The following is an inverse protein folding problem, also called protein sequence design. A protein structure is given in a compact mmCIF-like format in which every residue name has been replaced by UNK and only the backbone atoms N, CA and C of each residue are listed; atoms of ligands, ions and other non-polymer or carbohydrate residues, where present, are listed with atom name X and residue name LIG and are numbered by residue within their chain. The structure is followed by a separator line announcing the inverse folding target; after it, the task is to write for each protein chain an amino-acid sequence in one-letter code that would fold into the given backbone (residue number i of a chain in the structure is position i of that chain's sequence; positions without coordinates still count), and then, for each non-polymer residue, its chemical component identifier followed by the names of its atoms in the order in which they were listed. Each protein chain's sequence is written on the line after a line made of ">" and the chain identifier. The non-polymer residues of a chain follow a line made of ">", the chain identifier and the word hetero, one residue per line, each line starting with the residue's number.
data_IF_988267079644
#
_entry.id   IF_988267079644
#
_cell.length_a   1.000
_cell.length_b   1.000
_cell.length_c   1.000
_cell.angle_alpha   90.00
_cell.angle_beta   90.00
_cell.angle_gamma   90.00
#
_symmetry.space_group_name_H-M   'P 1'
#
loop_
_entity.id
_entity.type
_entity.pdbx_description
1 polymer ?
#
# COMPACT_ATOMS: atom_id res chain seq x y z
N UNK A 1 9.34 -0.28 16.20
CA UNK A 1 9.01 0.34 15.73
C UNK A 1 7.68 -0.36 14.92
N UNK A 2 6.56 0.29 14.51
CA UNK A 2 5.25 -0.47 13.90
C UNK A 2 5.07 -0.84 12.68
N UNK A 3 4.84 -2.00 12.11
CA UNK A 3 4.45 -2.50 11.03
C UNK A 3 3.47 -1.79 9.69
N UNK A 4 3.78 -1.54 8.65
CA UNK A 4 2.78 -1.11 7.44
C UNK A 4 3.45 -1.73 6.33
N UNK A 5 2.06 -1.28 5.43
CA UNK A 5 2.76 -2.38 4.47
C UNK A 5 3.26 -1.22 2.97
N UNK A 6 4.09 -2.14 2.37
CA UNK A 6 4.57 -1.72 1.04
C UNK A 6 4.34 -2.87 0.10
N UNK A 7 4.74 -1.89 -1.08
CA UNK A 7 4.99 -3.23 -2.23
C UNK A 7 6.28 -3.65 -2.65
N UNK A 8 6.45 -5.23 -3.03
CA UNK A 8 7.25 -5.93 -3.73
C UNK A 8 6.94 -6.55 -5.31
N UNK A 9 7.82 -6.03 -5.62
CA UNK A 9 7.80 -6.34 -7.48
C UNK A 9 7.73 -7.86 -7.33
N UNK A 10 7.20 -8.76 -8.02
CA UNK A 10 6.48 -10.07 -8.26
C UNK A 10 5.77 -10.23 -9.86
N UNK A 11 6.64 -10.69 -10.46
CA UNK A 11 5.86 -10.68 -12.15
C UNK A 11 4.54 -11.87 -11.93
N UNK A 12 4.18 -13.03 -10.95
CA UNK A 12 3.37 -13.83 -10.83
C UNK A 12 2.45 -13.78 -9.85
N UNK A 13 2.30 -12.07 -9.04
CA UNK A 13 1.19 -11.74 -8.40
C UNK A 13 0.58 -10.68 -8.30
N UNK A 14 -0.62 -10.14 -7.60
CA UNK A 14 -1.69 -9.22 -7.96
C UNK A 14 -2.01 -8.72 -6.76
N UNK A 15 -1.98 -7.41 -6.56
CA UNK A 15 -2.48 -6.86 -5.36
C UNK A 15 -4.03 -5.92 -5.95
N UNK A 16 -4.79 -6.08 -4.41
CA UNK A 16 -5.90 -5.17 -5.20
C UNK A 16 -6.21 -4.04 -4.03
N UNK A 17 -6.76 -3.31 -4.64
CA UNK A 17 -6.64 -1.69 -4.50
C UNK A 17 -8.24 -1.12 -4.69
N UNK A 18 -7.65 0.00 -4.56
CA UNK A 18 -8.72 1.20 -4.87
C UNK A 18 -7.64 2.37 -6.13
N UNK A 19 -8.50 2.50 -7.07
CA UNK A 19 -7.92 3.65 -8.12
C UNK A 19 -8.73 5.06 -7.73
N UNK A 20 -8.25 5.82 -7.25
CA UNK A 20 -8.80 7.36 -7.38
C UNK A 20 -8.48 8.20 -8.21
N UNK A 21 -9.39 8.91 -8.93
CA UNK A 21 -9.56 9.63 -10.07
C UNK A 21 -8.99 11.15 -9.24
N UNK A 22 -8.08 11.92 -9.45
CA UNK A 22 -8.09 12.98 -8.71
C UNK A 22 -8.06 14.18 -9.91
N UNK A 23 -8.95 14.82 -9.58
CA UNK A 23 -9.66 16.23 -10.57
C UNK A 23 -9.48 17.19 -10.22
N UNK A 24 -9.67 18.12 -11.13
CA UNK A 24 -9.26 19.76 -10.34
C UNK A 24 -8.02 20.62 -11.20
N UNK A 25 -7.83 21.96 -10.70
CA UNK A 25 -6.71 22.89 -11.14
C UNK A 25 -5.41 22.57 -10.52
N UNK A 26 -5.35 21.98 -9.23
CA UNK A 26 -4.90 21.70 -8.55
C UNK A 26 -3.67 20.03 -8.66
N UNK A 27 -4.28 19.26 -9.24
CA UNK A 27 -3.83 18.22 -9.12
C UNK A 27 -2.48 18.40 -9.55
N UNK A 28 -1.77 18.80 -10.09
CA UNK A 28 -0.22 19.10 -10.68
C UNK A 28 0.29 19.36 -9.54
N UNK A 29 -0.01 20.12 -8.84
CA UNK A 29 0.73 20.87 -7.58
C UNK A 29 0.87 19.40 -6.61
N UNK A 30 -0.64 19.31 -6.47
CA UNK A 30 -0.68 17.26 -5.27
C UNK A 30 0.27 16.83 -5.70
N UNK A 31 0.10 16.31 -6.98
CA UNK A 31 1.34 15.32 -7.47
C UNK A 31 2.76 15.97 -7.16
N UNK A 32 3.18 17.17 -7.25
CA UNK A 32 4.42 17.29 -7.70
C UNK A 32 4.91 17.52 -5.89
N UNK A 33 3.80 18.03 -4.95
CA UNK A 33 3.98 18.12 -3.76
C UNK A 33 4.70 16.48 -2.97
N UNK A 34 4.00 15.00 -3.70
CA UNK A 34 3.74 14.04 -3.98
C UNK A 34 5.15 13.63 -3.74
N UNK A 35 5.42 13.93 -5.22
CA UNK A 35 6.73 13.92 -5.75
C UNK A 35 7.86 14.02 -4.80
N UNK A 36 8.06 15.44 -4.11
CA UNK A 36 8.86 15.91 -3.81
C UNK A 36 8.80 15.31 -2.21
N UNK A 37 7.78 15.46 -1.88
CA UNK A 37 7.68 14.71 -0.22
C UNK A 37 8.32 13.43 -0.01
N UNK A 38 7.90 12.63 -1.41
CA UNK A 38 8.36 11.00 -1.46
C UNK A 38 9.93 10.97 -1.86
N UNK A 39 10.01 11.54 -2.74
CA UNK A 39 11.42 11.46 -3.89
C UNK A 39 12.80 11.68 -3.07
N UNK A 40 12.11 12.83 -2.41
CA UNK A 40 13.59 14.05 -2.22
C UNK A 40 14.50 13.30 -0.79
N UNK A 41 13.27 12.01 0.01
CA UNK A 41 14.16 11.34 0.80
C UNK A 41 14.57 9.69 0.66
N UNK A 42 14.50 9.46 -0.71
CA UNK A 42 15.10 8.12 -1.25
C UNK A 42 14.60 7.00 -1.08
N UNK A 43 13.37 7.22 0.21
CA UNK A 43 12.49 6.21 0.73
C UNK A 43 11.71 5.48 -0.25
N UNK A 44 11.06 6.48 -1.49
CA UNK A 44 10.26 5.99 -2.50
C UNK A 44 10.10 6.13 -3.79
N UNK A 45 9.54 5.22 -4.57
CA UNK A 45 9.84 5.81 -5.88
C UNK A 45 7.54 5.68 -6.83
N UNK A 46 7.81 6.57 -7.41
CA UNK A 46 6.80 6.16 -8.24
C UNK A 46 6.91 6.18 -9.64
N UNK A 47 5.60 4.89 -9.82
CA UNK A 47 5.73 4.25 -10.95
C UNK A 47 4.03 4.45 -11.56
N UNK A 48 3.90 4.59 -12.96
CA UNK A 48 2.67 4.76 -13.69
C UNK A 48 2.81 3.12 -13.78
N UNK A 49 1.52 2.85 -13.80
CA UNK A 49 1.52 0.78 -13.51
C UNK A 49 0.13 1.24 -14.08
N UNK A 50 -0.30 -0.07 -15.04
CA UNK A 50 -1.92 -0.42 -15.34
C UNK A 50 -2.65 -0.55 -14.01
N UNK A 51 -3.53 -0.46 -14.16
CA UNK A 51 -4.77 -0.69 -13.08
C UNK A 51 -5.71 -1.24 -13.72
N UNK A 52 -6.29 -2.56 -13.45
CA UNK A 52 -7.75 -2.83 -13.96
C UNK A 52 -8.68 -3.21 -12.79
N UNK A 53 -9.66 -2.14 -13.61
CA UNK A 53 -10.66 -2.14 -12.72
C UNK A 53 -11.82 -3.91 -12.72
N UNK A 54 -12.17 -4.07 -11.17
CA UNK A 54 -13.09 -5.25 -11.02
C UNK A 54 -14.19 -4.90 -11.75
N UNK A 55 -14.72 -6.40 -12.00
CA UNK A 55 -15.86 -6.64 -12.88
C UNK A 55 -16.00 -6.29 -14.37
N UNK A 56 -15.42 -5.25 -14.99
CA UNK A 56 -15.19 -4.28 -16.29
C UNK A 56 -14.33 -5.07 -17.18
N UNK A 57 -15.00 -5.72 -18.12
CA UNK A 57 -14.04 -5.55 -19.41
C UNK A 57 -13.24 -4.48 -20.03
N UNK A 58 -12.40 -3.27 -19.25
CA UNK A 58 -11.82 -2.44 -19.58
C UNK A 58 -10.69 -2.67 -19.77
N UNK A 59 -9.87 -1.77 -20.75
CA UNK A 59 -8.83 -1.98 -20.94
C UNK A 59 -7.80 -1.25 -19.75
N UNK A 60 -7.38 -1.59 -19.24
CA UNK A 60 -6.85 -0.84 -17.80
C UNK A 60 -6.37 0.91 -18.14
N UNK A 61 -6.48 1.24 -16.94
CA UNK A 61 -5.74 2.60 -17.00
C UNK A 61 -4.37 2.60 -16.32
N UNK A 62 -4.13 3.80 -16.98
CA UNK A 62 -2.95 4.37 -15.97
C UNK A 62 -3.34 5.06 -14.69
N UNK A 63 -2.74 4.26 -13.58
CA UNK A 63 -2.41 4.68 -12.33
C UNK A 63 -1.07 5.11 -11.79
N UNK A 64 -0.97 6.23 -10.85
CA UNK A 64 0.15 6.56 -9.81
C UNK A 64 0.09 5.64 -8.84
N UNK A 65 1.34 5.24 -9.02
CA UNK A 65 1.37 4.24 -7.50
C UNK A 65 2.85 4.52 -6.73
N UNK A 66 3.11 4.79 -5.38
CA UNK A 66 4.04 4.67 -4.64
C UNK A 66 5.01 3.85 -4.18
N UNK A 67 5.91 3.33 -4.13
CA UNK A 67 5.75 1.99 -3.37
C UNK A 67 7.42 2.69 -2.89
N UNK A 68 7.71 2.10 -1.54
CA UNK A 68 8.86 2.14 -0.43
C UNK A 68 10.06 1.18 -1.15
N UNK A 69 11.23 2.11 -0.99
CA UNK A 69 12.83 0.73 -1.65
C UNK A 69 12.84 0.51 -0.62
N UNK A 70 14.00 -0.72 -0.77
CA UNK A 70 14.89 -1.10 -0.09
C UNK A 70 15.99 -0.30 0.61
N UNK A 71 16.07 0.52 -0.03
CA UNK A 71 16.87 1.55 0.20
C UNK A 71 16.41 3.21 1.50
N UNK A 72 15.02 2.73 1.88
CA UNK A 72 14.43 3.33 2.53
C UNK A 72 14.76 2.72 4.02
N UNK A 73 15.27 3.79 4.97
CA UNK A 73 15.81 3.55 6.40
C UNK A 73 14.98 2.83 7.37
N UNK A 74 13.05 2.76 6.85
CA UNK A 74 12.63 2.44 7.78
C UNK A 74 11.44 0.96 6.82
N UNK A 75 12.30 0.52 6.03
CA UNK A 75 12.39 -0.82 5.07
C UNK A 75 13.01 -1.46 6.48
N UNK A 76 11.63 -2.55 6.65
CA UNK A 76 12.44 -3.45 7.75
C UNK A 76 12.58 -5.26 7.45
N UNK A 77 12.40 -5.43 5.85
CA UNK A 77 12.48 -6.57 5.24
C UNK A 77 11.21 -7.74 5.63
N UNK A 78 11.66 -8.42 4.91
CA UNK A 78 10.57 -9.88 5.39
C UNK A 78 10.56 -10.52 6.65
N UNK A 79 9.83 -10.96 7.37
CA UNK A 79 9.43 -11.59 8.77
C UNK A 79 8.39 -12.57 8.97
N UNK A 80 8.60 -13.52 9.71
CA UNK A 80 7.61 -14.26 9.79
C UNK A 80 6.11 -13.47 10.10
N UNK A 81 4.75 -13.95 9.51
CA UNK A 81 3.63 -13.26 10.10
C UNK A 81 3.96 -13.32 11.98
N UNK A 82 3.91 -13.96 12.51
CA UNK A 82 4.67 -14.33 14.05
C UNK A 82 5.09 -13.10 14.49
N UNK A 83 6.12 -12.30 13.96
CA UNK A 83 6.95 -11.45 14.19
C UNK A 83 6.78 -10.12 13.97
N UNK A 84 5.86 -10.31 12.41
CA UNK A 84 5.06 -8.96 12.39
C UNK A 84 3.66 -9.35 13.18
N UNK A 85 3.26 -9.76 13.08
CA UNK A 85 1.87 -9.74 14.21
C UNK A 85 2.16 -9.24 15.67
N UNK A 86 3.40 -9.90 16.47
CA UNK A 86 3.84 -9.67 17.81
C UNK A 86 4.38 -8.10 17.54
N UNK A 87 4.73 -7.76 16.27
CA UNK A 87 5.42 -6.09 16.63
C UNK A 87 3.95 -5.45 16.74
N UNK A 88 3.22 -5.51 15.91
CA UNK A 88 1.93 -4.48 15.36
C UNK A 88 0.90 -4.91 16.31
N UNK A 89 0.95 -6.09 17.24
CA UNK A 89 0.25 -5.89 18.68
C UNK A 89 0.34 -4.76 19.74
N UNK A 90 1.78 -4.58 19.97
CA UNK A 90 2.62 -3.50 20.97
C UNK A 90 2.77 -2.55 20.65
N UNK A 91 2.68 -2.17 18.82
CA UNK A 91 2.75 -0.74 18.46
C UNK A 91 1.67 -0.14 18.30
N UNK A 92 2.33 1.39 18.72
CA UNK A 92 0.94 3.00 18.50
C UNK A 92 2.44 4.23 18.31
N UNK A 93 1.57 4.59 17.07
CA UNK A 93 2.59 5.81 16.70
C UNK A 93 1.58 7.10 17.19
N UNK A 94 1.92 8.25 16.94
CA UNK A 94 0.67 9.22 16.96
C UNK A 94 -0.18 9.18 15.88
N UNK A 95 -1.09 8.30 15.08
CA UNK A 95 -1.81 8.50 14.37
C UNK A 95 -2.58 7.10 14.91
N UNK A 96 -2.19 6.60 16.04
CA UNK A 96 -3.02 5.70 16.70
C UNK A 96 -2.26 4.54 16.57
N UNK A 97 -3.26 3.14 16.95
CA UNK A 97 -2.62 1.65 17.51
C UNK A 97 -1.93 1.18 16.04
N UNK A 98 -1.21 0.30 16.17
CA UNK A 98 -0.73 -0.28 14.62
C UNK A 98 -2.06 -1.66 14.24
N UNK A 99 -2.33 -2.19 15.35
CA UNK A 99 -3.51 -2.80 15.39
C UNK A 99 -4.98 -2.49 14.61
N UNK A 100 -5.02 -1.33 14.93
CA UNK A 100 -6.40 -0.80 14.21
C UNK A 100 -6.39 -0.52 12.57
N UNK A 101 -4.56 0.38 12.41
CA UNK A 101 -4.30 -0.19 11.03
C UNK A 101 -4.74 -1.48 10.18
N UNK A 102 -3.87 -2.57 10.64
CA UNK A 102 -4.17 -3.82 10.00
C UNK A 102 -5.56 -4.41 10.43
N UNK A 103 -6.49 -4.12 11.56
CA UNK A 103 -8.04 -4.14 11.15
C UNK A 103 -9.07 -3.97 10.19
N UNK A 104 -8.20 -2.81 10.12
CA UNK A 104 -8.67 -1.69 8.81
C UNK A 104 -8.76 -2.02 7.61
N UNK A 105 -7.41 -2.59 7.45
CA UNK A 105 -7.21 -3.19 5.93
C UNK A 105 -7.91 -4.54 5.70
N UNK A 106 -8.01 -5.36 6.65
CA UNK A 106 -8.52 -6.13 6.94
C UNK A 106 -9.85 -6.31 6.52
N UNK A 107 -10.57 -5.50 7.09
CA UNK A 107 -12.06 -5.38 7.25
C UNK A 107 -12.27 -4.86 5.51
N UNK A 108 -11.60 -3.75 5.02
CA UNK A 108 -11.57 -3.20 3.56
C UNK A 108 -11.66 -4.41 2.24
N UNK A 109 -10.48 -5.38 3.14
CA UNK A 109 -10.52 -6.27 1.84
C UNK A 109 -11.51 -7.68 1.97
N UNK A 110 -12.39 -7.43 2.95
CA UNK A 110 -13.53 -8.56 2.91
C UNK A 110 -14.69 -8.21 2.83
N UNK A 111 -14.85 -6.62 2.65
CA UNK A 111 -16.01 -5.80 2.12
C UNK A 111 -16.07 -5.65 0.70
N UNK A 112 -14.98 -4.78 0.14
CA UNK A 112 -14.63 -4.30 -0.83
C UNK A 112 -13.88 -5.19 -2.01
N UNK A 113 -13.38 -6.50 -1.42
CA UNK A 113 -13.11 -7.52 -2.24
C UNK A 113 -13.04 -8.88 -2.02
N UNK A 114 -14.50 -9.11 -1.57
CA UNK A 114 -14.93 -10.74 -1.03
C UNK A 114 -14.20 -11.10 -1.75
N UNK A 115 -14.16 -11.69 -3.24
CA UNK A 115 -13.72 -12.98 -3.45
C UNK A 115 -12.57 -12.84 -3.67
N UNK A 116 -11.25 -11.97 -2.74
CA UNK A 116 -9.71 -11.65 -2.87
C UNK A 116 -9.19 -13.02 -2.06
N UNK A 117 -8.51 -13.35 -2.03
CA UNK A 117 -7.87 -14.25 -0.69
C UNK A 117 -6.16 -13.37 -0.75
N UNK A 118 -6.11 -12.56 0.33
CA UNK A 118 -4.85 -12.04 0.47
C UNK A 118 -4.50 -12.80 1.83
N UNK A 119 -3.71 -14.09 1.16
CA UNK A 119 -2.86 -14.92 2.38
C UNK A 119 -2.20 -14.14 3.05
N UNK A 120 -0.92 -13.27 2.82
CA UNK A 120 -0.40 -12.68 3.76
C UNK A 120 -1.07 -12.10 4.82
N UNK A 121 -1.69 -10.97 4.24
CA UNK A 121 -2.78 -10.04 5.19
C UNK A 121 -3.30 -10.93 6.33
N UNK A 122 -4.10 -11.98 5.69
CA UNK A 122 -4.88 -13.06 6.60
C UNK A 122 -3.82 -13.80 7.53
N UNK A 123 -2.66 -13.90 7.15
CA UNK A 123 -1.93 -14.90 8.27
C UNK A 123 -1.13 -13.88 9.08
N UNK A 124 -0.87 -12.58 9.34
CA UNK A 124 -0.67 -12.05 10.12
C UNK A 124 -1.72 -11.52 11.36
#
# INVERSE_FOLDING_TARGET
>A
PGRVVTLIEDDDACTWGVAFKVTGAQVEEALKYLNVREMVRGGYVAKLVDFFADGESRSPVQALLYIATVDNPLYLGPASPEEIGTRIAVSRGKTGHNLEYLLRLAEFMRKSCPHVEDHHLFSV
#
